data_IF_072284317261
#
_entry.id   IF_072284317261
#
_cell.length_a   1.000
_cell.length_b   1.000
_cell.length_c   1.000
_cell.angle_alpha   90.00
_cell.angle_beta   90.00
_cell.angle_gamma   90.00
#
_symmetry.space_group_name_H-M   'P 1'
#
loop_
_entity.id
_entity.type
_entity.pdbx_description
1 polymer ?
#
# COMPACT_ATOMS: atom_id res chain seq x y z
N UNK A 1 9.88 -14.34 -59.40
CA UNK A 1 9.28 -15.06 -58.57
C UNK A 1 9.70 -15.08 -57.04
N UNK A 2 9.82 -14.24 -56.50
CA UNK A 2 9.26 -13.83 -54.68
C UNK A 2 8.81 -12.41 -54.32
N UNK A 3 7.34 -12.47 -53.74
CA UNK A 3 6.90 -11.58 -53.07
C UNK A 3 6.39 -12.02 -51.54
N UNK A 4 7.36 -11.47 -50.44
CA UNK A 4 7.24 -12.43 -49.34
C UNK A 4 5.80 -11.39 -48.79
N UNK A 5 5.10 -12.03 -47.54
CA UNK A 5 4.29 -11.79 -47.25
C UNK A 5 4.33 -10.79 -46.50
N UNK A 6 3.83 -9.38 -46.32
CA UNK A 6 3.99 -8.00 -45.31
C UNK A 6 2.90 -8.73 -44.09
N UNK A 7 4.27 -9.55 -42.73
CA UNK A 7 3.28 -9.39 -41.41
C UNK A 7 2.10 -8.09 -41.09
N UNK A 8 0.61 -8.38 -41.71
CA UNK A 8 -0.10 -7.33 -40.86
C UNK A 8 -0.16 -7.40 -39.97
N UNK A 9 0.90 -6.71 -38.84
CA UNK A 9 0.97 -6.86 -37.23
C UNK A 9 -0.18 -6.13 -37.32
N UNK A 10 -1.04 -6.22 -36.51
CA UNK A 10 -2.42 -5.52 -36.64
C UNK A 10 -2.05 -4.56 -35.31
N UNK A 11 -2.19 -3.20 -35.64
CA UNK A 11 -1.96 -2.04 -34.83
C UNK A 11 -2.39 -2.33 -33.66
N UNK A 12 -3.88 -2.64 -33.25
CA UNK A 12 -4.33 -2.53 -31.91
C UNK A 12 -3.49 -3.55 -31.51
N UNK A 13 -2.24 -4.42 -31.43
CA UNK A 13 -1.35 -5.40 -30.77
C UNK A 13 -0.97 -4.02 -30.33
N UNK A 14 -0.17 -3.32 -31.42
CA UNK A 14 0.82 -1.90 -30.93
C UNK A 14 0.29 -1.17 -29.79
N UNK A 15 -0.86 -0.92 -29.86
CA UNK A 15 -1.53 0.11 -28.77
C UNK A 15 -1.96 -0.51 -27.61
N UNK A 16 -1.69 -1.69 -27.07
CA UNK A 16 -2.00 -2.58 -25.60
C UNK A 16 -0.66 -2.59 -25.29
N UNK A 17 0.82 -2.91 -25.71
CA UNK A 17 1.71 -2.60 -25.31
C UNK A 17 2.15 -1.50 -24.19
N UNK A 18 2.00 -0.50 -24.52
CA UNK A 18 1.93 0.58 -23.14
C UNK A 18 1.59 0.15 -21.84
N UNK A 19 0.20 -0.08 -22.03
CA UNK A 19 -0.76 -0.71 -21.30
C UNK A 19 0.47 -1.62 -20.67
N UNK A 20 0.10 -2.85 -21.11
CA UNK A 20 0.74 -3.77 -20.83
C UNK A 20 1.99 -3.90 -19.95
N UNK A 21 3.29 -2.96 -20.59
CA UNK A 21 4.18 -2.96 -19.94
C UNK A 21 4.28 -1.74 -18.62
N UNK A 22 3.43 -0.70 -18.68
CA UNK A 22 2.73 -0.17 -17.32
C UNK A 22 2.06 -0.79 -16.34
N UNK A 23 1.39 -2.24 -16.47
CA UNK A 23 1.07 -3.43 -16.04
C UNK A 23 2.17 -3.68 -15.37
N UNK A 24 3.55 -4.27 -15.88
CA UNK A 24 4.07 -4.97 -15.71
C UNK A 24 5.17 -4.18 -14.52
N UNK A 25 5.55 -2.97 -14.99
CA UNK A 25 6.29 -2.34 -14.14
C UNK A 25 5.55 -1.85 -12.88
N UNK A 26 4.34 -1.81 -13.27
CA UNK A 26 3.38 -1.55 -11.42
C UNK A 26 3.22 -2.81 -11.10
N UNK A 27 3.65 -3.71 -11.52
CA UNK A 27 3.60 -4.71 -10.66
C UNK A 27 4.90 -5.04 -9.86
N UNK A 28 5.69 -4.33 -10.49
CA UNK A 28 7.50 -4.50 -9.55
C UNK A 28 7.67 -3.81 -8.54
N UNK A 29 6.60 -2.36 -8.90
CA UNK A 29 7.18 -1.89 -7.55
C UNK A 29 6.42 -1.67 -6.49
N UNK A 30 5.04 -1.72 -6.22
CA UNK A 30 4.38 -1.65 -4.93
C UNK A 30 4.07 -2.91 -4.19
N UNK A 31 4.70 -3.87 -4.49
CA UNK A 31 5.03 -5.80 -4.00
C UNK A 31 5.28 -5.11 -2.60
N UNK A 32 6.85 -4.64 -2.49
CA UNK A 32 7.61 -5.29 -1.46
C UNK A 32 6.31 -4.33 0.20
N UNK A 33 5.99 -3.45 -0.22
CA UNK A 33 5.03 -2.48 1.06
C UNK A 33 3.88 -3.33 2.02
N UNK A 34 3.08 -4.55 0.83
CA UNK A 34 2.15 -5.40 0.78
C UNK A 34 2.39 -6.68 1.60
N UNK A 35 3.28 -7.00 0.70
CA UNK A 35 4.10 -8.15 1.07
C UNK A 35 4.54 -9.12 2.49
N UNK A 36 5.32 -7.75 2.75
CA UNK A 36 6.09 -7.82 4.16
C UNK A 36 4.94 -8.08 5.27
N UNK A 37 3.94 -7.23 5.49
CA UNK A 37 3.16 -7.66 6.31
C UNK A 37 2.26 -9.02 5.91
N UNK A 38 2.28 -9.66 5.03
CA UNK A 38 1.51 -11.03 4.81
C UNK A 38 2.54 -12.22 5.02
N UNK A 39 4.16 -11.95 4.91
CA UNK A 39 5.22 -12.48 4.80
C UNK A 39 5.19 -12.81 6.81
N UNK A 40 5.09 -11.61 7.31
CA UNK A 40 4.91 -11.69 8.79
C UNK A 40 3.66 -12.50 9.53
N UNK A 41 2.55 -12.20 8.86
CA UNK A 41 1.07 -12.66 9.32
C UNK A 41 1.85 -14.75 8.92
N UNK A 42 2.15 -15.33 7.87
CA UNK A 42 2.53 -16.48 7.60
C UNK A 42 3.16 -16.85 8.86
N UNK A 43 4.16 -16.21 9.46
CA UNK A 43 5.25 -16.29 10.45
C UNK A 43 4.29 -16.56 11.51
N UNK A 44 3.55 -15.62 12.08
CA UNK A 44 2.94 -15.15 12.74
C UNK A 44 1.41 -16.13 13.56
N UNK A 45 0.52 -16.39 12.32
CA UNK A 45 -0.11 -16.75 12.37
C UNK A 45 -0.23 -17.94 13.18
N UNK A 46 0.72 -19.53 13.51
CA UNK A 46 0.50 -19.84 14.07
C UNK A 46 0.53 -19.72 15.42
N UNK A 47 1.34 -18.50 16.01
CA UNK A 47 1.35 -18.22 17.46
C UNK A 47 0.44 -17.07 17.54
N UNK A 48 -0.50 -16.55 17.00
CA UNK A 48 -1.77 -15.42 17.02
C UNK A 48 -2.56 -15.70 16.99
N UNK A 49 -3.00 -16.83 16.03
CA UNK A 49 -4.10 -17.10 15.73
C UNK A 49 -5.22 -16.54 14.97
N UNK A 50 -4.81 -15.41 14.48
CA UNK A 50 -4.98 -13.86 13.69
C UNK A 50 -4.08 -13.71 12.82
N UNK A 51 -4.51 -13.48 11.53
CA UNK A 51 -3.64 -12.59 10.46
C UNK A 51 -3.49 -10.97 11.38
N UNK A 52 -2.42 -10.26 11.74
CA UNK A 52 -2.29 -9.25 11.92
C UNK A 52 -2.79 -8.12 10.74
N UNK A 53 -3.49 -6.77 11.06
CA UNK A 53 -3.85 -6.19 9.93
C UNK A 53 -3.48 -4.50 10.83
N UNK A 54 -3.22 -4.07 9.72
CA UNK A 54 -3.18 -2.64 10.15
C UNK A 54 -4.28 -1.81 10.20
N UNK A 55 -4.82 -1.30 11.11
CA UNK A 55 -6.22 -0.94 11.19
C UNK A 55 -5.87 0.90 11.11
N UNK A 56 -6.11 1.31 9.94
CA UNK A 56 -5.94 2.91 8.76
C UNK A 56 -7.43 3.21 8.79
N UNK A 57 -8.15 2.51 8.20
CA UNK A 57 -9.54 2.99 8.30
C UNK A 57 -10.95 2.69 9.30
N UNK A 58 -11.54 3.61 9.22
CA UNK A 58 -12.67 3.16 10.24
C UNK A 58 -13.64 1.99 10.07
N UNK A 59 -13.77 1.47 9.13
CA UNK A 59 -14.41 0.26 7.85
C UNK A 59 -13.33 -0.74 8.67
N UNK A 60 -11.72 -1.24 9.47
CA UNK A 60 -11.00 -1.97 9.60
C UNK A 60 -10.90 -2.10 10.84
N UNK A 61 -11.39 -0.51 11.55
CA UNK A 61 -11.61 -0.81 12.96
C UNK A 61 -12.90 -1.49 13.53
N UNK A 62 -13.69 -1.50 12.63
CA UNK A 62 -15.05 -1.69 12.76
C UNK A 62 -15.23 -3.21 12.45
N UNK A 63 -14.77 -3.93 11.42
CA UNK A 63 -14.31 -5.18 11.44
C UNK A 63 -13.79 -5.82 12.28
N UNK A 64 -12.30 -5.34 12.99
CA UNK A 64 -12.22 -6.28 14.33
C UNK A 64 -12.45 -5.45 15.56
N UNK A 65 -13.34 -4.82 15.97
CA UNK A 65 -14.55 -4.82 16.96
C UNK A 65 -15.85 -5.90 16.71
N UNK A 66 -16.21 -6.07 15.67
CA UNK A 66 -17.17 -7.33 15.12
C UNK A 66 -16.73 -8.78 15.69
N UNK A 67 -15.25 -9.09 14.89
CA UNK A 67 -14.71 -10.37 15.67
C UNK A 67 -14.62 -10.39 17.34
N UNK A 68 -13.91 -9.54 17.81
CA UNK A 68 -14.13 -8.87 19.00
C UNK A 68 -15.07 -9.61 19.78
N UNK A 69 -16.44 -9.18 19.41
CA UNK A 69 -17.65 -8.96 19.27
C UNK A 69 -18.37 -10.82 19.61
N UNK A 70 -18.04 -10.84 18.39
CA UNK A 70 -17.98 -12.45 18.06
C UNK A 70 -17.26 -13.64 18.91
N UNK A 71 -16.01 -13.36 18.92
CA UNK A 71 -15.29 -14.15 20.12
C UNK A 71 -15.62 -14.10 21.45
N UNK A 72 -16.31 -12.71 22.07
CA UNK A 72 -17.05 -12.60 23.17
C UNK A 72 -18.33 -13.23 23.08
N UNK A 73 -19.33 -13.62 22.08
CA UNK A 73 -20.23 -14.48 21.90
C UNK A 73 -20.62 -15.89 22.29
N UNK A 74 -19.23 -16.30 22.72
CA UNK A 74 -19.22 -17.86 23.23
C UNK A 74 -18.15 -18.15 24.32
N UNK A 75 -18.40 -19.15 24.82
CA UNK A 75 -17.54 -19.29 26.05
C UNK A 75 -16.21 -19.26 25.97
N UNK A 76 -14.98 -18.50 26.05
CA UNK A 76 -14.24 -17.80 26.25
C UNK A 76 -12.81 -18.85 26.37
N UNK A 77 -11.96 -19.39 25.11
CA UNK A 77 -10.36 -19.90 25.39
C UNK A 77 -9.75 -19.10 25.71
N UNK A 78 -8.88 -19.52 26.31
CA UNK A 78 -7.38 -18.85 26.66
C UNK A 78 -7.08 -18.36 25.49
N UNK A 79 -6.68 -18.94 24.64
CA UNK A 79 -6.39 -18.72 23.08
C UNK A 79 -7.53 -17.73 22.15
N UNK A 80 -8.67 -17.37 22.62
CA UNK A 80 -9.76 -16.51 22.26
C UNK A 80 -9.48 -15.15 22.86
N UNK A 81 -8.91 -15.29 23.80
CA UNK A 81 -8.44 -14.11 25.16
C UNK A 81 -7.26 -13.45 24.63
N UNK A 82 -6.58 -13.99 24.38
CA UNK A 82 -5.22 -13.79 23.72
C UNK A 82 -5.37 -12.85 22.21
N UNK A 83 -6.61 -13.59 21.59
CA UNK A 83 -6.98 -13.14 20.15
C UNK A 83 -7.12 -11.42 20.13
N UNK A 84 -8.56 -11.80 21.16
CA UNK A 84 -9.09 -10.93 21.74
C UNK A 84 -7.82 -9.64 22.05
N UNK A 85 -6.94 -9.89 22.95
CA UNK A 85 -5.33 -9.04 22.94
C UNK A 85 -5.18 -8.41 22.06
N UNK A 86 -5.04 -9.24 21.52
CA UNK A 86 -3.88 -9.07 20.25
C UNK A 86 -5.23 -8.06 19.33
N UNK A 87 -5.71 -8.37 18.70
CA UNK A 87 -6.76 -7.46 18.05
C UNK A 87 -7.44 -6.39 18.78
N UNK A 88 -7.84 -5.81 19.66
CA UNK A 88 -7.60 -4.90 20.33
C UNK A 88 -6.65 -3.92 21.09
N UNK A 89 -5.39 -4.28 20.40
CA UNK A 89 -4.16 -3.40 21.62
C UNK A 89 -3.55 -2.42 20.40
N UNK A 90 -3.62 -1.20 21.11
CA UNK A 90 -3.14 -0.04 20.42
C UNK A 90 -1.48 0.03 20.29
N UNK A 91 -1.12 -0.81 21.06
CA UNK A 91 0.90 -0.69 20.99
C UNK A 91 1.19 -1.68 19.86
N UNK A 92 0.06 -2.93 19.64
CA UNK A 92 0.81 -3.94 18.71
C UNK A 92 -0.11 -3.26 17.65
N UNK A 93 -0.47 -1.74 17.16
CA UNK A 93 -0.60 -1.06 15.71
C UNK A 93 0.37 -0.26 16.25
N UNK A 94 0.84 0.69 16.82
CA UNK A 94 1.91 1.58 17.06
C UNK A 94 3.10 0.49 16.89
N UNK A 95 3.50 -0.74 17.08
CA UNK A 95 4.68 -1.25 16.42
C UNK A 95 4.39 -1.62 15.35
N UNK A 96 3.55 -2.17 14.73
CA UNK A 96 3.10 -2.39 13.04
C UNK A 96 2.96 -0.94 12.30
N UNK A 97 2.87 0.30 12.84
CA UNK A 97 2.76 1.57 11.69
C UNK A 97 4.06 1.62 11.87
N UNK A 98 5.24 1.88 13.03
CA UNK A 98 6.72 2.21 13.49
C UNK A 98 7.12 1.55 12.02
N UNK A 99 7.33 0.08 12.47
CA UNK A 99 7.80 -0.89 10.97
C UNK A 99 7.43 -0.24 9.59
N UNK A 100 6.65 0.14 9.25
CA UNK A 100 6.08 0.73 8.27
C UNK A 100 6.94 1.69 7.69
N UNK A 101 7.00 2.64 8.42
CA UNK A 101 7.72 3.87 8.83
C UNK A 101 9.21 3.58 8.56
N UNK A 102 9.54 2.76 9.96
CA UNK A 102 11.16 2.30 9.54
C UNK A 102 11.70 1.69 8.01
N UNK A 103 10.42 1.23 7.08
CA UNK A 103 10.58 0.55 5.88
C UNK A 103 10.80 1.40 4.53
N UNK A 104 9.97 2.37 4.92
CA UNK A 104 9.52 3.71 4.45
C UNK A 104 11.19 4.79 4.24
N UNK A 105 11.77 4.48 4.94
CA UNK A 105 13.16 5.33 5.24
C UNK A 105 13.83 5.14 4.67
N UNK A 106 14.12 3.12 5.26
CA UNK A 106 15.01 2.50 4.50
C UNK A 106 15.06 2.46 3.23
N UNK A 107 13.76 2.77 2.18
CA UNK A 107 13.73 2.64 0.90
C UNK A 107 14.27 3.90 0.36
N UNK A 108 13.64 5.10 1.18
CA UNK A 108 14.03 6.36 0.42
C UNK A 108 15.62 6.58 0.98
N UNK A 109 16.21 6.04 1.72
CA UNK A 109 17.45 6.28 2.14
C UNK A 109 18.56 5.15 0.79
N UNK A 110 18.11 4.42 0.71
CA UNK A 110 18.52 3.86 -0.61
C UNK A 110 18.36 4.03 -2.18
N UNK A 111 17.69 5.40 -2.13
CA UNK A 111 17.48 5.98 -3.27
C UNK A 111 18.32 6.34 -3.62
N UNK A 112 19.48 6.31 -4.66
CA UNK A 112 20.17 7.72 -5.54
C UNK A 112 19.61 8.64 -4.80
N UNK A 113 20.50 9.88 -4.72
CA UNK A 113 19.55 11.42 -4.55
C UNK A 113 19.06 11.82 -5.64
N UNK A 114 17.63 11.47 -5.75
CA UNK A 114 16.59 12.57 -6.63
C UNK A 114 17.03 14.22 -7.03
N UNK A 115 16.85 14.04 -8.29
CA UNK A 115 17.13 15.83 -8.32
C UNK A 115 15.93 16.42 -7.89
N UNK A 116 16.03 17.57 -7.18
CA UNK A 116 14.75 18.07 -6.75
C UNK A 116 14.29 19.33 -7.55
N UNK A 117 12.95 18.70 -7.86
CA UNK A 117 12.05 20.19 -8.40
C UNK A 117 11.89 21.23 -7.75
N UNK A 118 11.90 22.50 -7.62
CA UNK A 118 10.82 23.08 -6.87
C UNK A 118 10.44 24.44 -8.30
N UNK A 119 9.11 24.01 -7.85
CA UNK A 119 7.81 25.17 -8.76
C UNK A 119 7.87 25.84 -7.76
N UNK A 120 8.24 27.03 -8.76
CA UNK A 120 7.96 28.96 -7.93
C UNK A 120 6.63 29.46 -8.97
N UNK A 121 5.85 29.88 -7.81
CA UNK A 121 4.18 29.97 -8.33
C UNK A 121 5.11 31.38 -9.03
N UNK A 122 4.01 31.52 -10.58
CA UNK A 122 4.67 33.46 -10.81
C UNK A 122 4.22 34.27 -10.33
N UNK A 123 5.32 35.29 -9.84
CA UNK A 123 4.36 36.37 -9.27
C UNK A 123 3.18 37.10 -10.33
N UNK A 124 2.36 36.81 -9.34
CA UNK A 124 0.70 37.71 -10.30
C UNK A 124 1.49 39.19 -9.39
N UNK A 125 1.38 40.11 -10.67
CA UNK A 125 1.90 41.69 -10.47
C UNK A 125 0.67 41.97 -10.12
N UNK A 126 -0.31 42.41 -9.17
CA UNK A 126 -1.10 42.93 -8.36
C UNK A 126 -0.99 44.54 -9.13
N UNK A 127 -1.91 44.30 -9.97
CA UNK A 127 -1.35 45.97 -10.88
C UNK A 127 -2.56 46.60 -10.24
N UNK A 128 -2.30 47.46 -8.85
CA UNK A 128 -3.54 48.46 -8.49
C UNK A 128 -3.56 49.52 -9.17
N UNK A 129 -4.76 49.44 -10.16
CA UNK A 129 -5.22 50.36 -10.39
C UNK A 129 -5.44 51.79 -9.43
N UNK A 130 -4.80 52.80 -9.71
CA UNK A 130 -4.73 53.58 -8.92
C UNK A 130 -5.46 54.93 -10.51
N UNK A 131 -6.47 55.65 -9.71
CA UNK A 131 -7.08 56.87 -10.53
C UNK A 131 -8.25 56.78 -11.10
N UNK A 132 -9.30 57.76 -11.23
CA UNK A 132 -9.35 59.04 -10.81
C UNK A 132 -10.62 58.80 -10.03
#
# INVERSE_FOLDING_TARGET
MWNPPRPQVRLRALRLAPLAAAALLAACAPLQTRQSLQAVNVITLPHTGTPLHLLRDPAQQQDAQAQIDALLSKPLSADDAVRIALLGSPALQGLIAQTQADSADSTQSARLTNPVFRLRAPAHRWRGGNHP
#
